data_IF_689632452177
#
_entry.id   IF_689632452177
#
_cell.length_a   1.000
_cell.length_b   1.000
_cell.length_c   1.000
_cell.angle_alpha   90.00
_cell.angle_beta   90.00
_cell.angle_gamma   90.00
#
_symmetry.space_group_name_H-M   'P 1'
#
loop_
_entity.id
_entity.type
_entity.pdbx_description
1 polymer ?
#
# COMPACT_ATOMS: atom_id res chain seq x y z
N UNK A 1 -1.70 -49.02 -1.32
CA UNK A 1 -1.79 -47.50 -2.60
C UNK A 1 -3.79 -48.03 -2.32
N UNK A 2 -4.75 -48.04 -1.68
CA UNK A 2 -5.85 -48.52 -1.79
C UNK A 2 -7.02 -47.47 -2.73
N UNK A 3 -7.40 -47.93 -3.64
CA UNK A 3 -8.17 -47.47 -5.04
C UNK A 3 -9.23 -46.81 -4.43
N UNK A 4 -9.25 -45.35 -4.69
CA UNK A 4 -10.43 -44.54 -3.92
C UNK A 4 -11.56 -45.19 -4.59
N UNK A 5 -12.96 -45.04 -4.33
CA UNK A 5 -13.78 -45.49 -4.58
C UNK A 5 -14.44 -44.19 -5.53
N UNK A 6 -15.18 -44.96 -6.49
CA UNK A 6 -16.12 -43.96 -7.54
C UNK A 6 -16.71 -42.58 -6.98
N UNK A 7 -17.78 -42.98 -5.72
CA UNK A 7 -18.19 -41.52 -5.06
C UNK A 7 -16.58 -40.86 -4.14
N UNK A 8 -15.57 -41.60 -3.75
CA UNK A 8 -14.48 -40.56 -3.33
C UNK A 8 -13.85 -39.99 -4.34
N UNK A 9 -13.72 -40.42 -5.43
CA UNK A 9 -12.97 -39.84 -6.49
C UNK A 9 -13.84 -38.70 -7.07
N UNK A 10 -15.75 -38.89 -7.05
CA UNK A 10 -16.41 -37.48 -7.41
C UNK A 10 -16.35 -36.33 -6.12
N UNK A 11 -15.53 -36.80 -4.74
CA UNK A 11 -15.93 -36.15 -3.91
C UNK A 11 -14.71 -35.02 -3.71
N UNK A 12 -13.46 -35.83 -4.33
CA UNK A 12 -12.18 -35.44 -4.44
C UNK A 12 -12.29 -34.06 -5.20
N UNK A 13 -12.79 -34.55 -6.58
CA UNK A 13 -12.87 -33.62 -7.69
C UNK A 13 -13.63 -32.60 -7.43
N UNK A 14 -14.84 -32.23 -6.81
CA UNK A 14 -15.52 -31.39 -5.92
C UNK A 14 -14.69 -30.31 -5.08
N UNK A 15 -13.94 -30.98 -4.51
CA UNK A 15 -13.36 -30.53 -3.53
C UNK A 15 -12.00 -29.99 -4.42
N UNK A 16 -11.63 -30.10 -5.12
CA UNK A 16 -10.44 -29.32 -5.63
C UNK A 16 -10.99 -28.28 -6.99
N UNK A 17 -11.72 -28.52 -7.55
CA UNK A 17 -12.72 -27.51 -8.33
C UNK A 17 -12.91 -26.41 -7.43
N UNK A 18 -13.53 -26.42 -6.00
CA UNK A 18 -14.31 -25.67 -5.37
C UNK A 18 -12.31 -24.85 -4.71
N UNK A 19 -11.62 -25.54 -4.35
CA UNK A 19 -10.63 -24.40 -3.86
C UNK A 19 -9.93 -23.98 -5.45
N UNK A 20 -9.51 -24.44 -6.43
CA UNK A 20 -9.52 -23.78 -7.22
C UNK A 20 -10.06 -22.83 -7.48
N UNK A 21 -11.64 -22.46 -7.28
CA UNK A 21 -12.19 -21.75 -7.58
C UNK A 21 -11.97 -20.48 -6.34
N UNK A 22 -11.82 -20.85 -5.19
CA UNK A 22 -11.37 -19.82 -4.15
C UNK A 22 -9.66 -19.50 -4.53
N UNK A 23 -8.98 -20.05 -5.14
CA UNK A 23 -8.08 -19.77 -5.52
C UNK A 23 -7.77 -18.72 -7.09
N UNK A 24 -8.58 -19.00 -7.49
CA UNK A 24 -8.43 -18.06 -8.66
C UNK A 24 -9.29 -16.80 -8.42
N UNK A 25 -10.30 -16.97 -7.75
CA UNK A 25 -11.15 -15.37 -6.81
C UNK A 25 -9.89 -14.72 -6.37
N UNK A 26 -9.24 -15.53 -5.33
CA UNK A 26 -8.15 -14.53 -4.81
C UNK A 26 -7.74 -13.76 -5.72
N UNK A 27 -6.86 -14.73 -6.72
CA UNK A 27 -5.65 -13.68 -7.48
C UNK A 27 -6.35 -13.04 -8.44
N UNK A 28 -7.68 -13.09 -8.57
CA UNK A 28 -8.68 -12.34 -9.33
C UNK A 28 -8.37 -10.79 -8.35
N UNK A 29 -8.85 -11.14 -7.10
CA UNK A 29 -9.63 -10.09 -6.37
C UNK A 29 -8.14 -9.10 -5.87
N UNK A 30 -7.28 -9.47 -6.22
CA UNK A 30 -5.64 -8.95 -5.95
C UNK A 30 -5.10 -8.47 -6.91
N UNK A 31 -5.48 -9.18 -8.15
CA UNK A 31 -4.44 -8.61 -9.11
C UNK A 31 -5.50 -7.89 -10.20
N UNK A 32 -6.98 -8.06 -10.52
CA UNK A 32 -7.49 -7.38 -11.33
C UNK A 32 -7.48 -6.60 -11.42
N UNK A 33 -7.57 -5.44 -12.48
CA UNK A 33 -7.69 -4.23 -12.78
C UNK A 33 -8.94 -3.62 -12.96
N UNK A 34 -9.53 -2.32 -11.94
CA UNK A 34 -10.83 -2.15 -11.68
C UNK A 34 -11.36 -0.58 -12.60
N UNK A 35 -11.21 -1.73 -13.99
CA UNK A 35 -12.33 -0.96 -15.07
C UNK A 35 -13.64 -1.01 -15.26
N UNK A 36 -14.61 0.22 -15.79
CA UNK A 36 -13.69 1.44 -15.84
C UNK A 36 -13.79 2.22 -14.53
N UNK A 37 -13.09 2.99 -14.47
CA UNK A 37 -12.77 3.45 -12.97
C UNK A 37 -13.94 4.90 -13.03
N UNK A 38 -14.76 5.11 -11.92
CA UNK A 38 -15.65 5.79 -11.92
C UNK A 38 -14.91 6.99 -12.36
N UNK A 39 -15.90 8.15 -12.30
CA UNK A 39 -14.71 9.51 -12.01
C UNK A 39 -14.88 10.13 -11.22
N UNK A 40 -13.62 10.72 -10.43
CA UNK A 40 -14.00 11.21 -9.56
C UNK A 40 -14.92 11.92 -8.44
N UNK A 41 -15.30 11.59 -7.49
CA UNK A 41 -16.22 12.55 -6.56
C UNK A 41 -15.92 13.73 -6.35
N UNK A 42 -14.51 14.39 -6.10
CA UNK A 42 -13.87 15.08 -5.62
C UNK A 42 -12.57 15.38 -5.93
N UNK A 43 -11.43 16.27 -6.64
CA UNK A 43 -10.45 16.84 -7.43
C UNK A 43 -10.34 17.70 -6.35
N UNK A 44 -8.75 18.33 -6.54
CA UNK A 44 -8.16 19.65 -5.48
C UNK A 44 -9.15 20.72 -5.70
N UNK A 45 -9.90 20.95 -6.94
CA UNK A 45 -10.64 21.95 -6.78
C UNK A 45 -11.70 22.40 -5.57
N UNK A 46 -12.18 21.19 -5.45
CA UNK A 46 -13.07 21.07 -4.71
C UNK A 46 -13.19 21.16 -2.85
N UNK A 47 -11.65 20.81 -2.73
CA UNK A 47 -10.72 20.65 -1.28
C UNK A 47 -10.27 22.43 -1.68
N UNK A 48 -10.34 23.15 -2.76
CA UNK A 48 -9.42 24.21 -2.43
C UNK A 48 -7.63 24.51 -2.52
N UNK A 49 -7.00 24.04 -3.15
CA UNK A 49 -5.85 23.50 -3.35
C UNK A 49 -5.60 23.96 -4.80
N UNK A 50 -4.67 24.59 -5.51
CA UNK A 50 -4.14 24.80 -6.60
C UNK A 50 -3.79 23.73 -6.55
N UNK A 51 -3.80 22.39 -7.71
CA UNK A 51 -2.92 21.16 -8.27
C UNK A 51 -2.36 21.50 -9.37
N UNK A 52 -0.93 20.91 -9.88
CA UNK A 52 -1.15 20.77 -11.66
C UNK A 52 -0.91 19.22 -11.89
N UNK A 53 -1.75 18.89 -12.97
CA UNK A 53 -1.85 17.48 -13.42
C UNK A 53 -0.18 17.39 -14.09
N UNK A 54 0.16 16.08 -13.06
CA UNK A 54 1.60 15.62 -13.75
C UNK A 54 1.76 14.07 -14.67
N UNK A 55 2.18 13.44 -15.21
CA UNK A 55 2.45 12.13 -15.49
C UNK A 55 4.15 11.71 -15.77
N UNK A 56 3.96 10.46 -16.11
CA UNK A 56 5.61 10.04 -15.64
C UNK A 56 5.98 8.60 -15.77
N UNK A 57 6.55 8.05 -16.32
CA UNK A 57 6.32 6.43 -16.69
C UNK A 57 7.40 5.77 -16.04
N UNK A 58 6.98 4.73 -15.38
CA UNK A 58 7.65 3.57 -14.54
C UNK A 58 8.46 2.92 -15.71
N UNK A 59 9.68 2.25 -15.24
CA UNK A 59 10.80 1.58 -16.17
C UNK A 59 9.75 0.31 -16.87
N UNK A 60 8.97 -0.33 -16.43
CA UNK A 60 8.28 -1.76 -17.56
C UNK A 60 7.03 -0.87 -18.10
N UNK A 61 7.17 0.64 -18.36
CA UNK A 61 6.38 1.53 -19.79
C UNK A 61 5.17 2.10 -19.03
N UNK A 62 4.70 1.55 -17.64
CA UNK A 62 3.07 2.26 -17.12
C UNK A 62 3.49 3.89 -17.67
N UNK A 63 2.30 4.40 -17.84
CA UNK A 63 2.45 6.14 -17.66
C UNK A 63 1.34 5.89 -16.48
N UNK A 64 2.06 6.71 -15.44
CA UNK A 64 1.70 7.10 -14.34
C UNK A 64 1.22 8.53 -14.26
N UNK A 65 -0.38 8.80 -13.11
CA UNK A 65 -0.99 10.48 -13.45
C UNK A 65 -0.85 10.72 -11.92
N UNK A 66 -0.56 11.88 -11.81
CA UNK A 66 -0.38 12.28 -10.50
C UNK A 66 -1.06 13.53 -10.13
N UNK A 67 -1.39 14.69 -9.11
CA UNK A 67 -1.46 16.04 -8.48
C UNK A 67 -0.57 16.46 -7.97
N UNK A 68 -0.17 17.23 -8.10
CA UNK A 68 1.15 17.93 -7.70
C UNK A 68 0.87 19.47 -7.38
N UNK A 69 0.97 19.25 -5.82
CA UNK A 69 0.63 20.68 -4.90
C UNK A 69 1.65 21.57 -4.56
N UNK A 70 2.05 21.95 -5.23
CA UNK A 70 3.67 23.20 -5.56
C UNK A 70 3.64 24.18 -4.09
N UNK A 71 4.42 24.16 -3.45
CA UNK A 71 5.01 24.82 -2.53
C UNK A 71 6.49 25.16 -2.70
N UNK A 72 6.86 26.42 -3.61
CA UNK A 72 8.17 26.65 -4.02
C UNK A 72 8.99 26.91 -3.43
N UNK A 73 8.57 27.67 -2.35
CA UNK A 73 9.66 27.93 -1.04
C UNK A 73 10.48 26.57 -0.01
N UNK A 74 9.80 25.71 -0.24
CA UNK A 74 9.84 24.35 0.32
C UNK A 74 10.95 23.06 -0.27
N UNK A 75 11.47 22.60 0.58
CA UNK A 75 12.96 21.36 -0.53
C UNK A 75 11.71 20.14 0.14
N UNK A 76 10.82 20.36 1.24
CA UNK A 76 10.30 19.27 1.62
C UNK A 76 9.22 18.36 0.70
N UNK A 77 8.92 17.23 0.28
CA UNK A 77 7.89 16.85 -0.28
C UNK A 77 7.32 15.32 0.37
N UNK A 78 6.39 15.53 0.19
CA UNK A 78 5.59 14.42 0.77
C UNK A 78 4.78 13.48 -0.38
N UNK A 79 5.58 12.01 -0.60
CA UNK A 79 5.09 11.22 -1.95
C UNK A 79 3.75 10.42 -1.14
N UNK A 80 2.16 10.36 -1.41
CA UNK A 80 1.20 9.99 -0.86
C UNK A 80 0.81 8.69 -1.75
N UNK A 81 0.82 7.69 -0.97
CA UNK A 81 0.30 6.50 -1.72
C UNK A 81 -0.84 5.66 -1.48
N UNK A 82 -2.00 5.70 -2.57
CA UNK A 82 -3.10 5.23 -2.02
C UNK A 82 -3.03 3.55 -1.87
N UNK A 83 -4.26 3.06 -1.03
CA UNK A 83 -4.51 2.13 -0.61
C UNK A 83 -4.74 1.19 -2.18
N UNK A 84 -4.76 -0.30 -1.73
CA UNK A 84 -5.09 -1.18 -2.66
C UNK A 84 -6.72 -0.96 -3.41
N UNK A 85 -7.20 -0.61 -4.38
CA UNK A 85 -8.33 -0.45 -5.40
C UNK A 85 -8.67 0.84 -5.15
N UNK A 86 -7.59 1.66 -4.24
CA UNK A 86 -7.82 2.76 -4.09
C UNK A 86 -7.65 4.04 -5.12
N UNK A 87 -7.67 5.15 -5.14
CA UNK A 87 -6.76 6.35 -6.25
C UNK A 87 -6.25 7.52 -5.67
N UNK A 88 -5.77 7.96 -6.19
CA UNK A 88 -5.34 9.54 -5.73
C UNK A 88 -6.23 10.66 -4.87
N UNK A 89 -7.52 10.40 -5.70
CA UNK A 89 -8.98 11.40 -4.63
C UNK A 89 -8.71 11.19 -3.27
N UNK A 90 -8.87 9.74 -3.24
CA UNK A 90 -8.93 9.11 -1.72
C UNK A 90 -7.57 9.91 -0.57
N UNK A 91 -6.66 10.54 -1.28
CA UNK A 91 -5.45 11.03 -0.93
C UNK A 91 -5.83 12.25 -0.35
N UNK A 92 -7.07 13.17 -0.77
CA UNK A 92 -6.83 14.70 -0.91
C UNK A 92 -7.66 14.77 0.62
N UNK A 93 -7.73 13.95 1.48
CA UNK A 93 -8.30 13.95 2.89
C UNK A 93 -7.21 14.00 3.51
N UNK A 94 -6.05 14.05 2.95
CA UNK A 94 -4.80 14.53 3.76
C UNK A 94 -3.77 15.35 2.89
N UNK A 95 -3.42 15.26 2.31
CA UNK A 95 -2.51 15.61 0.89
C UNK A 95 -2.77 17.22 0.89
N UNK A 96 -3.87 17.62 0.83
CA UNK A 96 -3.91 19.20 1.59
C UNK A 96 -3.64 19.76 2.55
N UNK A 97 -4.13 19.04 3.24
CA UNK A 97 -3.28 19.36 4.86
C UNK A 97 -1.83 19.36 4.81
N UNK A 98 -1.35 18.54 4.62
CA UNK A 98 0.35 18.81 4.64
C UNK A 98 0.79 19.96 3.53
N UNK A 99 0.03 20.41 2.20
CA UNK A 99 0.42 21.32 1.44
C UNK A 99 0.01 22.50 2.24
N UNK A 100 -0.51 22.67 3.45
CA UNK A 100 -1.07 23.90 3.80
C UNK A 100 0.29 23.84 5.12
N UNK A 101 0.56 22.65 5.56
CA UNK A 101 1.69 22.86 6.64
C UNK A 101 2.83 23.21 5.65
N UNK A 102 3.60 23.55 4.46
CA UNK A 102 4.19 23.80 3.76
C UNK A 102 4.77 22.77 3.54
N UNK A 103 4.66 21.83 2.70
CA UNK A 103 4.78 20.50 2.15
C UNK A 103 4.52 20.74 0.40
N UNK A 104 5.95 20.35 -0.42
CA UNK A 104 5.22 20.09 -1.28
C UNK A 104 4.42 18.63 -1.41
N UNK A 105 3.33 18.31 -2.22
CA UNK A 105 2.95 17.32 -1.97
C UNK A 105 2.75 16.45 -3.33
N UNK A 106 2.91 15.34 -3.83
CA UNK A 106 2.55 14.28 -5.17
C UNK A 106 1.57 13.18 -4.76
N UNK A 107 0.30 13.74 -4.79
CA UNK A 107 -0.59 12.57 -4.68
C UNK A 107 -1.03 11.43 -6.18
N UNK A 108 -0.72 10.46 -6.45
CA UNK A 108 -0.84 9.62 -7.39
C UNK A 108 -1.09 8.64 -7.50
N UNK A 109 -1.73 8.36 -8.79
CA UNK A 109 -2.59 6.85 -9.55
C UNK A 109 -1.05 5.87 -9.24
N UNK A 110 -1.85 4.22 -8.23
CA UNK A 110 -0.87 3.43 -8.89
C UNK A 110 -1.47 2.52 -10.41
N UNK A 111 -0.49 1.96 -10.93
CA UNK A 111 -0.86 1.46 -12.23
C UNK A 111 -2.39 0.77 -12.01
N UNK A 112 -2.63 0.74 -12.92
CA UNK A 112 -4.06 -0.03 -13.45
C UNK A 112 -5.20 0.42 -12.18
N UNK A 113 -5.06 2.19 -11.76
CA UNK A 113 -5.91 2.64 -11.10
C UNK A 113 -5.76 4.27 -11.52
N UNK A 114 -7.03 4.96 -11.19
CA UNK A 114 -7.40 5.99 -11.42
C UNK A 114 -7.20 6.43 -13.37
N UNK A 115 -6.55 7.86 -13.20
CA UNK A 115 -6.08 8.23 -14.73
C UNK A 115 -4.93 7.52 -15.58
N UNK A 116 -4.09 6.50 -14.37
CA UNK A 116 -2.98 5.92 -14.61
C UNK A 116 -3.31 4.72 -15.21
N UNK A 117 -2.07 4.62 -16.31
CA UNK A 117 -2.13 2.96 -17.86
C UNK A 117 -2.59 1.87 -16.73
N UNK A 118 -2.58 0.85 -17.79
CA UNK A 118 -3.05 -0.09 -17.41
C UNK A 118 -1.53 -0.90 -16.87
N UNK A 119 -1.70 -1.64 -16.52
CA UNK A 119 -0.33 -2.60 -16.13
C UNK A 119 -0.66 -3.92 -15.21
N UNK A 120 0.50 -5.15 -14.96
CA UNK A 120 0.29 -6.15 -13.64
C UNK A 120 0.20 -4.92 -12.59
N UNK A 121 -1.31 -5.54 -12.27
CA UNK A 121 -1.48 -4.67 -11.37
C UNK A 121 -1.22 -6.10 -9.84
N UNK A 122 -0.88 -5.86 -8.59
CA UNK A 122 -0.72 -6.86 -7.24
C UNK A 122 -1.30 -6.27 -6.00
N UNK A 123 -0.55 -7.06 -4.94
CA UNK A 123 -0.70 -6.48 -3.55
C UNK A 123 0.88 -5.86 -3.20
N UNK A 124 1.53 -4.69 -3.75
CA UNK A 124 2.69 -4.32 -3.50
C UNK A 124 3.90 -4.87 -3.90
N UNK A 125 3.76 -5.60 -5.24
CA UNK A 125 4.66 -6.40 -5.96
C UNK A 125 5.20 -5.75 -7.14
N UNK A 126 4.15 -5.33 -7.91
CA UNK A 126 5.05 -4.48 -9.43
C UNK A 126 4.76 -2.85 -8.46
N UNK A 127 3.96 -3.08 -8.01
CA UNK A 127 3.14 -1.30 -7.11
C UNK A 127 4.62 -0.49 -7.12
N UNK A 128 5.82 -1.28 -6.35
CA UNK A 128 7.36 -0.93 -6.36
C UNK A 128 8.15 -0.17 -7.59
N UNK A 129 7.95 -0.18 -8.72
CA UNK A 129 8.15 0.48 -9.92
C UNK A 129 7.31 1.33 -10.47
N UNK A 130 6.43 1.69 -9.67
CA UNK A 130 5.47 3.03 -9.42
C UNK A 130 5.99 4.33 -8.78
N UNK A 131 6.29 3.61 -7.44
CA UNK A 131 6.55 4.51 -6.21
C UNK A 131 8.18 5.10 -6.94
N UNK A 132 8.66 3.57 -7.37
CA UNK A 132 10.30 4.32 -7.67
C UNK A 132 10.26 5.32 -8.76
N UNK A 133 9.62 5.19 -9.75
CA UNK A 133 9.04 6.30 -10.44
C UNK A 133 8.29 7.37 -10.28
N UNK A 134 8.15 7.83 -9.38
CA UNK A 134 7.16 8.98 -8.26
C UNK A 134 8.62 9.55 -8.06
N UNK A 135 9.53 8.81 -7.14
CA UNK A 135 10.80 9.17 -7.00
C UNK A 135 11.89 9.91 -7.87
N UNK A 136 11.48 8.82 -8.80
CA UNK A 136 12.46 10.01 -10.10
C UNK A 136 12.14 11.18 -10.64
N UNK A 137 10.96 11.28 -10.58
CA UNK A 137 10.03 12.39 -11.15
C UNK A 137 10.40 13.14 -10.17
N UNK A 138 10.52 13.47 -8.99
CA UNK A 138 10.53 13.87 -7.80
C UNK A 138 12.14 14.67 -7.90
N UNK A 139 12.85 13.87 -7.84
CA UNK A 139 14.35 13.82 -7.93
C UNK A 139 14.72 14.86 -9.24
N UNK A 140 14.14 14.61 -10.50
CA UNK A 140 14.03 15.13 -11.79
C UNK A 140 13.71 16.78 -11.94
N UNK A 141 12.48 16.80 -11.03
CA UNK A 141 11.70 18.10 -11.08
C UNK A 141 11.98 19.44 -10.21
N UNK A 142 12.31 18.38 -8.79
CA UNK A 142 12.72 19.02 -7.71
C UNK A 142 14.25 18.78 -7.19
N UNK A 143 15.33 18.99 -7.56
CA UNK A 143 16.85 18.42 -7.20
C UNK A 143 17.05 19.23 -5.90
N UNK A 144 17.36 18.14 -5.29
CA UNK A 144 17.69 18.44 -3.88
C UNK A 144 16.67 18.71 -2.98
N UNK A 145 15.07 17.81 -3.11
CA UNK A 145 14.17 17.28 -2.13
C UNK A 145 14.65 16.38 -1.04
N UNK A 146 13.86 16.63 -0.21
CA UNK A 146 13.86 16.03 0.98
C UNK A 146 12.69 15.07 1.26
N UNK A 147 12.67 14.06 0.56
CA UNK A 147 11.60 13.19 0.36
C UNK A 147 10.84 12.49 1.63
N UNK A 148 9.59 12.41 1.95
CA UNK A 148 8.45 11.52 3.13
C UNK A 148 8.16 10.79 1.98
N UNK A 149 7.82 9.77 2.43
CA UNK A 149 6.61 8.83 1.78
C UNK A 149 5.69 8.45 2.93
N UNK A 150 4.36 9.16 2.76
CA UNK A 150 3.16 8.82 3.32
C UNK A 150 2.52 7.70 2.76
N UNK A 151 1.66 6.58 2.99
CA UNK A 151 1.05 5.55 2.47
C UNK A 151 -0.14 4.74 3.22
N UNK A 152 -0.68 4.26 2.53
CA UNK A 152 -1.98 3.67 3.17
C UNK A 152 -1.97 1.90 2.48
N UNK A 153 -2.04 1.23 3.78
CA UNK A 153 -2.74 -0.41 3.17
C UNK A 153 -1.29 -0.94 2.41
N UNK A 154 -1.68 -1.14 0.78
CA UNK A 154 -1.17 -1.64 0.14
C UNK A 154 -0.05 -1.10 -0.07
N UNK A 155 -0.14 0.83 0.04
CA UNK A 155 0.59 1.80 -0.77
C UNK A 155 1.97 1.66 0.57
N UNK A 156 1.58 1.45 2.01
CA UNK A 156 2.27 1.49 3.15
C UNK A 156 3.46 0.09 2.99
N UNK A 157 2.54 -1.08 2.68
CA UNK A 157 3.59 -2.03 2.08
C UNK A 157 4.27 -2.05 0.93
N UNK A 158 3.88 -1.26 0.62
CA UNK A 158 4.92 -0.63 -1.19
C UNK A 158 5.90 0.43 -0.77
N UNK A 159 5.69 0.78 0.30
CA UNK A 159 6.73 2.04 0.71
C UNK A 159 7.87 1.80 1.53
N UNK A 160 7.65 0.73 2.85
CA UNK A 160 8.76 0.04 3.38
C UNK A 160 9.34 -0.56 2.13
N UNK A 161 8.60 -1.70 1.59
CA UNK A 161 9.57 -2.49 0.12
C UNK A 161 10.87 -1.65 -0.23
N UNK A 162 10.11 -0.73 -1.30
CA UNK A 162 11.06 0.14 -1.92
C UNK A 162 11.99 1.02 -1.28
N UNK A 163 11.45 1.88 -0.03
CA UNK A 163 12.50 2.25 1.22
C UNK A 163 13.80 1.23 1.44
N UNK A 164 13.75 0.16 1.29
CA UNK A 164 14.62 -0.45 1.24
C UNK A 164 15.68 -0.54 0.55
N UNK A 165 15.12 -0.26 -0.36
CA UNK A 165 16.08 -0.16 -1.88
C UNK A 165 16.58 0.97 -2.19
N UNK A 166 15.55 2.02 -2.12
CA UNK A 166 16.12 3.54 -2.34
C UNK A 166 16.28 4.25 -1.13
N UNK A 167 17.26 4.81 -1.14
CA UNK A 167 18.56 5.53 0.21
C UNK A 167 17.32 7.20 -0.25
N UNK A 168 16.35 7.43 -1.10
CA UNK A 168 15.68 9.04 -1.03
C UNK A 168 14.83 9.02 -0.32
N UNK A 169 14.42 7.80 -0.04
CA UNK A 169 13.42 8.09 0.61
C UNK A 169 13.96 8.23 2.71
N UNK A 170 13.51 9.28 3.08
CA UNK A 170 14.34 9.94 4.43
C UNK A 170 13.43 9.57 5.60
N UNK A 171 12.25 9.55 5.31
CA UNK A 171 11.37 8.51 6.27
C UNK A 171 10.07 8.25 6.03
N UNK A 172 9.23 7.87 6.62
CA UNK A 172 8.21 6.64 5.86
C UNK A 172 7.01 7.30 7.45
N UNK A 173 5.76 7.71 6.73
CA UNK A 173 4.72 7.58 7.69
C UNK A 173 3.43 6.68 6.72
N UNK A 174 3.08 5.58 7.72
CA UNK A 174 2.27 3.86 7.13
C UNK A 174 1.35 3.81 7.81
N UNK A 175 0.09 3.69 7.36
CA UNK A 175 -0.98 3.85 7.72
C UNK A 175 -1.55 2.46 7.45
N UNK A 176 -1.73 1.60 8.53
CA UNK A 176 -2.23 0.35 8.43
C UNK A 176 -1.28 -1.13 7.29
N UNK A 177 -0.31 -0.74 7.09
CA UNK A 177 0.42 -1.39 6.49
C UNK A 177 0.28 -3.57 6.83
N UNK A 178 0.31 -4.16 6.35
CA UNK A 178 0.64 -5.65 5.93
C UNK A 178 2.40 -6.30 6.51
N UNK A 179 2.67 -7.04 7.09
CA UNK A 179 4.07 -7.67 7.62
C UNK A 179 4.74 -8.35 6.52
N UNK A 180 3.15 -9.75 5.94
CA UNK A 180 3.42 -10.82 5.19
C UNK A 180 2.18 -10.58 4.13
N UNK A 181 2.70 -10.73 2.58
CA UNK A 181 1.04 -10.71 1.75
C UNK A 181 0.29 -12.48 2.23
N UNK A 182 0.92 -13.34 2.23
CA UNK A 182 0.11 -14.62 2.55
C UNK A 182 -0.62 -14.15 3.88
N UNK A 183 0.33 -13.58 5.35
CA UNK A 183 -0.50 -13.42 6.67
C UNK A 183 -1.79 -12.44 6.23
N UNK A 184 -1.81 -11.05 5.81
CA UNK A 184 -3.11 -11.10 4.81
C UNK A 184 -3.76 -11.81 4.77
N UNK A 185 -3.88 -12.75 3.39
CA UNK A 185 -4.48 -13.24 2.64
C UNK A 185 -4.81 -14.29 4.14
N UNK A 186 -4.59 -14.84 4.36
CA UNK A 186 -4.59 -15.99 5.63
C UNK A 186 -5.56 -15.56 6.65
N UNK A 187 -5.17 -14.18 7.07
CA UNK A 187 -6.47 -13.60 7.74
C UNK A 187 -7.48 -13.44 7.33
N UNK A 188 -7.70 -12.90 6.13
CA UNK A 188 -8.94 -12.80 5.37
C UNK A 188 -9.82 -14.30 5.06
N UNK A 189 -9.05 -15.22 4.84
CA UNK A 189 -9.31 -16.41 4.53
C UNK A 189 -10.10 -17.30 6.39
N UNK A 190 -9.59 -17.18 7.32
CA UNK A 190 -10.47 -17.00 8.50
C UNK A 190 -11.34 -16.30 9.04
N UNK A 191 -11.36 -15.04 8.48
CA UNK A 191 -12.37 -14.18 8.56
C UNK A 191 -13.75 -14.89 7.86
N UNK A 192 -13.52 -14.88 6.19
CA UNK A 192 -14.61 -16.10 6.17
C UNK A 192 -14.61 -17.27 6.35
N UNK A 193 -14.30 -18.30 7.70
CA UNK A 193 -14.44 -19.49 7.72
C UNK A 193 -13.43 -20.16 6.63
N UNK A 194 -12.95 -19.51 6.06
CA UNK A 194 -12.41 -20.91 5.03
C UNK A 194 -10.95 -21.69 5.54
N UNK A 195 -10.79 -22.75 4.63
CA UNK A 195 -9.54 -23.57 5.20
C UNK A 195 -8.59 -23.28 5.02
N UNK A 196 -8.02 -22.11 5.32
CA UNK A 196 -6.66 -21.22 5.02
C UNK A 196 -5.27 -21.94 4.36
N UNK A 197 -5.24 -22.50 5.46
CA UNK A 197 -3.99 -23.71 5.30
C UNK A 197 -3.96 -24.75 4.11
N UNK A 198 -5.25 -25.02 3.11
CA UNK A 198 -5.43 -25.54 2.78
C UNK A 198 -5.07 -25.18 1.13
N UNK A 199 -6.03 -23.97 1.36
CA UNK A 199 -6.46 -22.76 -0.16
C UNK A 199 -5.07 -21.54 0.00
N UNK A 200 -4.51 -21.47 0.96
CA UNK A 200 -3.07 -20.15 0.65
C UNK A 200 -2.20 -20.87 -0.21
N UNK A 201 -1.47 -22.43 -0.11
CA UNK A 201 -0.41 -22.67 -1.02
C UNK A 201 -1.57 -23.31 -2.61
N UNK A 202 -2.77 -23.12 -2.97
CA UNK A 202 -3.23 -23.27 -4.29
C UNK A 202 -3.19 -22.06 -4.75
N UNK A 203 -3.73 -20.87 -3.65
CA UNK A 203 -4.00 -19.55 -4.11
C UNK A 203 -2.41 -19.02 -4.77
N UNK A 204 -1.92 -19.40 -3.95
CA UNK A 204 -0.17 -19.03 -4.40
C UNK A 204 0.23 -19.51 -5.82
N UNK A 205 0.06 -20.37 -5.97
CA UNK A 205 0.59 -21.26 -6.91
C UNK A 205 -0.15 -20.78 -8.23
N UNK A 206 -1.60 -20.46 -8.14
CA UNK A 206 -2.29 -19.65 -9.26
C UNK A 206 -1.76 -18.70 -8.93
N UNK A 207 -1.64 -17.76 -8.64
CA UNK A 207 -0.86 -16.50 -8.47
C UNK A 207 0.22 -16.64 -9.05
N UNK A 208 1.43 -17.20 -8.90
CA UNK A 208 2.39 -17.37 -9.47
C UNK A 208 2.49 -17.81 -11.35
N UNK A 209 1.54 -18.45 -10.90
CA UNK A 209 1.30 -19.16 -12.89
C UNK A 209 0.72 -17.84 -13.38
N UNK A 210 -0.36 -17.15 -13.03
CA UNK A 210 -1.64 -16.07 -13.96
C UNK A 210 -1.00 -14.85 -13.85
N UNK A 211 -0.49 -14.09 -12.69
CA UNK A 211 0.06 -13.52 -12.19
C UNK A 211 1.73 -12.99 -12.03
N UNK A 212 2.35 -14.12 -12.21
CA UNK A 212 3.49 -14.25 -12.41
C UNK A 212 4.33 -13.57 -11.09
N UNK A 213 4.15 -14.01 -9.68
CA UNK A 213 4.71 -13.49 -8.55
C UNK A 213 4.49 -14.29 -7.58
N UNK A 214 4.81 -14.72 -6.61
CA UNK A 214 4.45 -15.44 -5.26
C UNK A 214 4.36 -14.76 -4.00
N UNK A 215 3.26 -15.25 -3.65
CA UNK A 215 3.17 -14.34 -2.26
C UNK A 215 4.00 -14.09 -1.08
N UNK A 216 5.50 -14.84 -0.70
CA UNK A 216 6.64 -15.28 -0.45
C UNK A 216 7.12 -13.73 -0.92
N UNK A 217 7.18 -13.68 -2.05
CA UNK A 217 7.66 -12.36 -2.51
C UNK A 217 7.76 -11.02 -2.14
N UNK A 218 6.59 -11.07 -1.28
CA UNK A 218 6.05 -9.89 -0.84
C UNK A 218 6.11 -9.52 0.95
N UNK A 219 6.93 -9.36 1.32
CA UNK A 219 7.15 -9.85 2.57
C UNK A 219 7.77 -7.91 3.33
N UNK A 220 7.25 -7.13 3.60
CA UNK A 220 7.36 -5.85 4.21
C UNK A 220 8.48 -5.96 5.53
N UNK A 221 7.96 -7.47 6.02
CA UNK A 221 8.98 -7.70 7.35
C UNK A 221 10.21 -7.87 7.40
N UNK A 222 10.25 -8.45 6.33
CA UNK A 222 12.26 -8.50 5.58
C UNK A 222 12.79 -7.51 5.27
N UNK A 223 11.98 -6.65 4.72
CA UNK A 223 12.31 -4.94 4.26
C UNK A 223 13.00 -4.20 5.53
N UNK A 224 11.47 -4.23 6.30
CA UNK A 224 11.42 -3.52 7.73
C UNK A 224 12.84 -3.95 8.42
N UNK A 225 13.19 -4.90 8.62
CA UNK A 225 14.59 -5.84 9.68
C UNK A 225 15.69 -5.05 9.05
N UNK A 226 15.77 -4.93 7.77
CA UNK A 226 17.11 -4.35 7.38
C UNK A 226 16.97 -3.07 6.17
N UNK A 227 15.89 -2.17 6.97
CA UNK A 227 15.85 -0.44 6.46
C UNK A 227 16.79 -0.40 7.03
N UNK A 228 17.76 0.30 6.29
CA UNK A 228 18.62 1.55 6.34
C UNK A 228 18.37 3.04 7.79
N UNK A 229 18.71 3.18 8.83
CA UNK A 229 18.65 3.66 9.87
C UNK A 229 17.50 5.19 9.16
N UNK A 230 16.22 5.24 9.51
CA UNK A 230 15.12 6.44 9.23
C UNK A 230 14.11 6.04 9.96
N UNK A 231 13.36 7.68 10.26
CA UNK A 231 11.95 7.87 11.10
C UNK A 231 10.76 7.12 10.28
N UNK A 232 10.50 6.24 11.53
CA UNK A 232 9.16 5.16 10.89
C UNK A 232 7.79 5.70 11.96
N UNK A 233 7.17 6.29 11.01
CA UNK A 233 5.40 6.34 11.94
C UNK A 233 4.67 5.88 11.41
N UNK A 234 4.21 4.70 12.32
CA UNK A 234 3.19 3.82 12.05
C UNK A 234 1.88 3.72 12.82
N UNK A 235 1.26 3.91 12.04
CA UNK A 235 -0.90 4.01 12.52
C UNK A 235 -0.93 3.07 12.19
N UNK A 236 -1.87 2.35 12.89
CA UNK A 236 -3.09 1.40 12.85
C UNK A 236 -4.38 0.98 14.10
N UNK A 237 -5.07 0.77 13.22
CA UNK A 237 -6.59 0.49 13.78
C UNK A 237 -6.62 -0.28 14.63
N UNK A 238 -7.06 -0.73 15.82
CA UNK A 238 -7.29 -2.38 16.78
C UNK A 238 -8.12 -2.62 16.68
N UNK A 239 -8.88 -2.57 15.57
CA UNK A 239 -10.47 -3.15 15.13
C UNK A 239 -10.58 -3.51 13.68
N UNK A 240 -8.74 -3.21 12.74
CA UNK A 240 -8.48 -3.05 11.80
C UNK A 240 -9.01 -4.89 11.11
N UNK A 241 -10.10 -4.95 10.29
CA UNK A 241 -10.76 -6.57 9.98
C UNK A 241 -10.09 -6.92 8.36
N UNK A 242 -9.18 -5.70 8.35
CA UNK A 242 -8.67 -6.35 6.43
C UNK A 242 -7.19 -6.94 6.78
N UNK A 243 -6.15 -5.55 7.69
CA UNK A 243 -5.07 -5.89 7.98
C UNK A 243 -5.05 -6.18 10.07
N UNK A 244 -4.90 -7.76 10.56
CA UNK A 244 -5.38 -7.19 11.82
C UNK A 244 -4.30 -6.67 12.06
N UNK A 245 -4.40 -5.87 13.51
CA UNK A 245 -3.48 -4.80 14.07
C UNK A 245 -2.17 -5.87 14.47
N UNK A 246 -2.07 -7.11 14.39
CA UNK A 246 -0.89 -7.91 15.17
C UNK A 246 0.55 -7.27 13.78
N UNK A 247 -0.07 -7.26 12.54
CA UNK A 247 0.99 -7.03 11.63
C UNK A 247 1.44 -5.76 12.35
N UNK A 248 1.18 -4.93 12.27
CA UNK A 248 1.35 -3.60 12.65
C UNK A 248 2.87 -3.67 14.25
N UNK A 249 2.63 -4.64 14.92
CA UNK A 249 2.97 -4.95 15.93
C UNK A 249 4.53 -5.65 15.24
N UNK A 250 4.11 -6.73 14.37
CA UNK A 250 5.15 -7.44 13.73
C UNK A 250 6.16 -6.48 12.94
N UNK A 251 5.87 -5.92 12.29
CA UNK A 251 6.35 -4.78 11.42
C UNK A 251 7.48 -3.71 12.72
N UNK A 252 6.50 -3.61 13.47
CA UNK A 252 7.81 -2.74 14.64
C UNK A 252 8.62 -3.20 15.33
N UNK A 253 8.41 -4.23 15.64
CA UNK A 253 9.08 -5.45 16.78
C UNK A 253 10.18 -5.92 15.43
N UNK A 254 10.27 -5.75 14.32
CA UNK A 254 11.03 -6.36 13.15
C UNK A 254 12.16 -5.36 12.82
N UNK A 255 11.63 -3.60 13.57
CA UNK A 255 12.08 -2.83 12.53
C UNK A 255 13.50 -2.98 13.09
N UNK A 256 14.85 -2.39 12.38
CA UNK A 256 16.24 -2.61 12.26
C UNK A 256 16.51 -0.90 13.16
N UNK A 257 17.54 -0.55 13.54
CA UNK A 257 18.28 0.45 14.50
C UNK A 257 17.62 1.80 13.59
N UNK A 258 16.43 2.12 13.32
CA UNK A 258 15.94 2.94 13.23
C UNK A 258 15.00 3.64 14.49
N UNK A 259 14.37 4.75 14.43
CA UNK A 259 13.16 5.25 14.91
C UNK A 259 12.45 4.69 14.63
N UNK A 260 11.72 3.87 15.18
CA UNK A 260 10.10 3.52 15.01
C UNK A 260 8.83 3.95 15.98
N UNK A 261 8.56 4.61 15.79
CA UNK A 261 6.94 4.95 16.59
C UNK A 261 5.78 4.24 16.19
N UNK A 262 5.08 3.39 17.14
CA UNK A 262 3.67 2.99 16.49
C UNK A 262 2.39 3.72 17.31
N UNK A 263 1.95 4.38 16.80
CA UNK A 263 0.39 5.02 17.20
C UNK A 263 -0.48 3.98 17.18
N UNK A 264 -1.46 3.76 17.51
CA UNK A 264 -2.66 2.69 17.58
C UNK A 264 -4.09 3.77 18.04
N UNK A 265 -5.01 3.07 17.12
CA UNK A 265 -5.83 4.20 17.11
C UNK A 265 -7.01 2.72 17.69
N UNK A 266 -7.22 3.09 19.39
CA UNK A 266 -8.42 2.25 19.90
C UNK A 266 -9.52 2.57 18.85
N UNK A 267 -10.33 1.19 18.39
CA UNK A 267 -11.63 0.91 18.11
C UNK A 267 -11.42 1.16 16.59
N UNK A 268 -10.79 1.85 15.98
CA UNK A 268 -10.62 2.14 14.22
C UNK A 268 -9.84 0.53 13.69
N UNK A 269 -11.05 0.68 12.42
CA UNK A 269 -11.14 -0.16 11.72
C UNK A 269 -10.23 -0.02 10.64
N UNK A 270 -9.82 -0.72 9.21
CA UNK A 270 -8.61 -0.26 8.43
C UNK A 270 -8.46 1.20 7.82
N UNK A 271 -7.07 1.87 7.72
CA UNK A 271 -7.02 3.05 7.84
C UNK A 271 -8.03 4.28 8.42
N UNK A 272 -8.86 3.64 9.31
CA UNK A 272 -9.68 4.22 10.52
C UNK A 272 -9.22 5.50 11.41
N UNK A 273 -8.12 5.00 11.48
CA UNK A 273 -7.67 6.40 12.62
C UNK A 273 -8.05 7.70 11.93
N UNK A 274 -7.62 8.12 10.74
CA UNK A 274 -8.00 9.49 10.79
C UNK A 274 -9.38 10.43 11.04
N UNK A 275 -10.22 8.88 11.01
CA UNK A 275 -12.25 9.27 11.07
C UNK A 275 -12.39 8.96 12.26
N UNK A 276 -11.41 8.58 13.39
CA UNK A 276 -11.50 8.35 14.54
C UNK A 276 -11.58 9.64 15.30
N UNK A 277 -10.29 9.98 15.02
CA UNK A 277 -9.69 10.95 15.71
C UNK A 277 -8.98 11.60 14.58
N UNK A 278 -9.56 12.78 13.58
CA UNK A 278 -8.86 13.12 12.65
C UNK A 278 -7.68 14.53 13.24
N UNK A 279 -8.26 15.38 14.04
CA UNK A 279 -7.38 16.33 15.13
C UNK A 279 -6.02 15.55 15.66
N UNK A 280 -5.76 14.28 16.04
CA UNK A 280 -5.01 13.63 16.66
C UNK A 280 -4.46 13.24 15.62
N UNK A 281 -4.78 13.04 14.56
CA UNK A 281 -3.94 11.90 13.60
C UNK A 281 -3.11 12.92 12.78
N UNK A 282 -3.63 14.30 12.27
CA UNK A 282 -3.05 15.23 11.78
C UNK A 282 -1.55 15.80 12.50
N UNK A 283 -2.09 16.11 13.80
CA UNK A 283 -1.10 16.34 14.55
C UNK A 283 -0.14 15.95 14.81
N UNK A 284 0.00 14.42 14.85
CA UNK A 284 0.99 13.44 15.16
C UNK A 284 1.82 13.56 13.83
N UNK A 285 0.95 13.08 12.50
CA UNK A 285 1.56 13.52 11.51
C UNK A 285 2.55 14.64 11.32
N UNK A 286 1.78 15.57 11.20
CA UNK A 286 2.21 17.12 11.51
C UNK A 286 3.80 17.10 12.01
N UNK A 287 3.62 16.87 13.33
CA UNK A 287 4.85 17.02 14.06
C UNK A 287 5.93 15.86 13.74
N UNK A 288 5.29 14.63 13.46
CA UNK A 288 6.84 13.61 12.97
C UNK A 288 7.06 14.46 11.74
N UNK A 289 6.43 14.72 10.57
CA UNK A 289 7.17 15.29 9.39
C UNK A 289 8.00 16.56 9.59
N UNK A 290 7.58 17.59 11.06
CA UNK A 290 8.33 18.76 11.33
C UNK A 290 9.66 18.09 11.83
N UNK A 291 9.52 17.16 12.60
CA UNK A 291 10.75 16.79 13.35
C UNK A 291 11.86 15.98 12.33
N UNK A 292 11.30 15.26 11.32
CA UNK A 292 12.45 14.82 10.36
C UNK A 292 12.36 16.01 9.18
N UNK A 293 11.78 16.64 8.69
CA UNK A 293 11.79 17.60 7.50
C UNK A 293 12.29 19.28 8.02
N UNK A 294 12.06 19.47 9.02
CA UNK A 294 12.38 20.74 9.70
C UNK A 294 13.60 21.21 9.99
#
# INVERSE_FOLDING_TARGET
MGRLTRTGRWIAAAVGLGAGAVAGYTAWTLNAPRRPWPPYTFTPFEVGVPAKEVSFSTSDGVSLAGWWLDNPDSRSVVICCHGHRGNKADLLGIGPGLWREGHNVLLFDFRGSGDSGDGRQSLAHYEQADLAAALDWVARSHPGARITVMAFSMGASTAILTAAQDPRIEALVLDSPFATMSGVIAANYRRYRLPGRLLLPVADLVNRIFCGYAFEQVRPIDAMSSLPPRPVLLLHGTEDRIIPYEHAQQLADAAGPGEVELITFEGADHCGGYFVDRPGYIARVARFLETVLG
#
